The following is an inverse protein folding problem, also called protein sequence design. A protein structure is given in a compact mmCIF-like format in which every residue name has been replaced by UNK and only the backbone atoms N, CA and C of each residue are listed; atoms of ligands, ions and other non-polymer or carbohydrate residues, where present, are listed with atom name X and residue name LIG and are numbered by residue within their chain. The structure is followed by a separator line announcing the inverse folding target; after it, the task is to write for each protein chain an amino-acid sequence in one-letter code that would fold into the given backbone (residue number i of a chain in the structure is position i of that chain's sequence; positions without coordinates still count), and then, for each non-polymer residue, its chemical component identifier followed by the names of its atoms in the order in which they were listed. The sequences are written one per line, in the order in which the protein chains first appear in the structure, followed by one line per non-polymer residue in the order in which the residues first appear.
data_IF_280470225802
#
_entry.id   IF_280470225802
#
_cell.length_a   1.000
_cell.length_b   1.000
_cell.length_c   1.000
_cell.angle_alpha   90.00
_cell.angle_beta   90.00
_cell.angle_gamma   90.00
#
_symmetry.space_group_name_H-M   'P 1'
#
loop_
_entity.id
_entity.type
_entity.pdbx_description
1 polymer ?
#
# COMPACT_ATOMS: atom_id res chain seq x y z
N UNK A 1 41.48 44.00 9.16
CA UNK A 1 41.36 43.10 7.98
C UNK A 1 40.79 41.72 8.09
N UNK A 2 39.76 41.28 7.62
CA UNK A 2 38.91 40.27 8.00
C UNK A 2 38.85 39.43 6.87
N UNK A 3 39.50 38.24 7.12
CA UNK A 3 39.11 37.06 6.20
C UNK A 3 38.43 36.44 6.61
N UNK A 4 37.30 36.16 5.94
CA UNK A 4 36.37 35.62 5.98
C UNK A 4 36.80 34.01 5.36
N UNK A 5 37.15 32.98 6.08
CA UNK A 5 36.81 31.58 5.92
C UNK A 5 35.40 31.34 5.21
N UNK A 6 35.15 31.19 4.02
CA UNK A 6 34.00 29.88 4.32
C UNK A 6 34.22 28.96 4.25
N UNK A 7 33.55 27.76 4.90
CA UNK A 7 33.26 26.26 5.00
C UNK A 7 33.36 25.97 3.71
N UNK A 8 34.53 25.16 3.09
CA UNK A 8 33.95 24.54 2.09
C UNK A 8 32.85 23.36 2.47
N UNK A 9 32.12 23.01 0.95
CA UNK A 9 30.73 22.28 0.53
C UNK A 9 30.83 20.82 1.79
N UNK A 10 30.20 20.73 2.10
CA UNK A 10 30.02 19.53 3.03
C UNK A 10 30.09 18.35 2.62
N UNK A 11 31.30 17.58 3.28
CA UNK A 11 30.94 15.99 3.30
C UNK A 11 30.18 15.44 2.11
N UNK A 12 30.71 14.86 1.38
CA UNK A 12 29.80 14.05 0.12
C UNK A 12 29.65 12.63 0.85
N UNK A 13 28.69 12.48 1.72
CA UNK A 13 28.42 11.81 2.47
C UNK A 13 29.06 10.13 1.91
N UNK A 14 29.90 8.96 2.20
CA UNK A 14 30.15 7.35 2.02
C UNK A 14 28.96 7.37 2.25
N UNK A 15 28.41 6.15 1.91
CA UNK A 15 27.62 5.09 2.08
C UNK A 15 28.10 4.27 3.60
N UNK A 16 28.26 5.03 4.29
CA UNK A 16 28.98 4.70 6.26
C UNK A 16 28.30 3.38 6.65
N UNK A 17 26.98 2.93 6.15
CA UNK A 17 26.15 2.68 6.66
C UNK A 17 24.78 1.17 6.41
N UNK A 18 25.42 0.43 4.74
CA UNK A 18 24.66 0.01 4.35
C UNK A 18 23.51 0.18 3.87
N UNK A 19 22.87 1.35 3.72
CA UNK A 19 21.80 2.18 3.73
C UNK A 19 22.03 3.22 2.42
N UNK A 20 21.35 3.37 1.66
CA UNK A 20 21.48 4.23 0.30
C UNK A 20 21.45 5.63 0.50
N UNK A 21 22.29 6.47 0.11
CA UNK A 21 22.36 7.74 0.49
C UNK A 21 21.49 8.55 -0.07
N UNK A 22 21.22 9.93 0.06
CA UNK A 22 19.49 10.58 -0.71
C UNK A 22 19.75 10.99 -2.04
N UNK A 23 21.38 11.12 -2.26
CA UNK A 23 21.45 11.12 -4.03
C UNK A 23 21.05 10.01 -4.83
N UNK A 24 21.83 8.54 -3.88
CA UNK A 24 21.38 7.16 -4.40
C UNK A 24 19.69 6.89 -4.85
N UNK A 25 19.35 7.34 -3.85
CA UNK A 25 17.83 7.11 -3.69
C UNK A 25 17.12 8.04 -4.76
N UNK A 26 17.30 8.94 -4.97
CA UNK A 26 17.16 9.96 -6.33
C UNK A 26 17.31 9.12 -7.68
N UNK A 27 18.92 8.66 -7.42
CA UNK A 27 18.98 7.80 -8.98
C UNK A 27 18.57 6.18 -9.21
N UNK A 28 17.89 5.72 -7.91
CA UNK A 28 17.10 4.91 -8.02
C UNK A 28 15.59 5.25 -8.63
N UNK A 29 15.02 6.35 -7.70
CA UNK A 29 13.82 6.91 -8.34
C UNK A 29 14.05 7.56 -9.66
N UNK A 30 15.16 8.02 -10.50
CA UNK A 30 14.81 7.66 -11.90
C UNK A 30 15.25 6.92 -12.43
N UNK A 31 15.87 5.73 -12.16
CA UNK A 31 15.78 4.57 -13.20
C UNK A 31 14.82 3.81 -12.94
N UNK A 32 13.68 4.07 -12.49
CA UNK A 32 12.53 3.43 -12.36
C UNK A 32 11.62 3.28 -13.76
N UNK A 33 11.29 1.98 -14.00
CA UNK A 33 11.06 1.73 -15.13
C UNK A 33 9.07 2.45 -14.88
N UNK A 34 8.71 2.35 -16.27
CA UNK A 34 7.27 2.55 -16.16
C UNK A 34 6.49 1.62 -15.63
N UNK A 35 6.88 0.40 -15.64
CA UNK A 35 6.26 -0.60 -15.16
C UNK A 35 5.88 -0.86 -13.41
N UNK A 36 7.48 -0.01 -13.09
CA UNK A 36 7.60 -0.14 -11.60
C UNK A 36 6.68 0.93 -11.17
N UNK A 37 6.89 2.13 -11.60
CA UNK A 37 5.79 3.25 -11.36
C UNK A 37 4.41 2.77 -11.39
N UNK A 38 4.20 1.88 -11.83
CA UNK A 38 2.82 1.80 -12.10
C UNK A 38 2.73 0.73 -10.75
N UNK A 39 3.31 -0.25 -10.54
CA UNK A 39 3.30 -1.05 -9.72
C UNK A 39 3.09 -0.07 -8.31
N UNK A 40 3.73 0.76 -7.95
CA UNK A 40 4.01 1.22 -7.09
C UNK A 40 2.41 2.08 -6.62
N UNK A 41 1.88 2.86 -8.31
CA UNK A 41 0.96 3.89 -7.66
C UNK A 41 -0.19 2.29 -7.56
N UNK A 42 -0.14 1.50 -8.19
CA UNK A 42 -1.62 0.56 -7.66
C UNK A 42 -1.18 -0.18 -6.28
N UNK A 43 -0.16 -0.18 -5.64
CA UNK A 43 0.31 -0.20 -3.90
C UNK A 43 -0.02 0.69 -3.45
N UNK A 44 -0.26 2.09 -4.15
CA UNK A 44 -0.48 3.37 -3.19
C UNK A 44 -1.96 3.16 -2.92
N UNK A 45 -2.89 3.31 -4.15
CA UNK A 45 -4.20 2.98 -3.97
C UNK A 45 -4.66 2.10 -3.51
N UNK A 46 -4.34 0.91 -3.56
CA UNK A 46 -4.85 -0.22 -2.14
C UNK A 46 -4.43 0.10 -1.04
N UNK A 47 -3.10 1.01 -0.67
CA UNK A 47 -2.69 1.15 0.87
C UNK A 47 -3.52 2.50 1.40
N UNK A 48 -3.94 3.69 0.09
CA UNK A 48 -4.97 4.35 1.16
C UNK A 48 -5.97 4.02 1.12
N UNK A 49 -6.04 3.17 1.42
CA UNK A 49 -7.94 2.77 2.21
C UNK A 49 -8.02 2.50 3.69
N UNK A 50 -9.24 3.45 3.89
CA UNK A 50 -9.11 3.60 5.54
C UNK A 50 -8.21 4.74 6.13
N UNK A 51 -7.35 5.26 5.06
CA UNK A 51 -6.63 6.75 5.47
C UNK A 51 -7.85 7.70 4.96
N UNK A 52 -6.64 9.29 5.60
CA UNK A 52 -7.18 10.28 5.07
C UNK A 52 -6.35 10.68 3.54
N UNK A 53 -5.35 10.11 3.58
CA UNK A 53 -4.33 10.06 2.15
C UNK A 53 -4.99 10.73 0.72
N UNK A 54 -4.96 11.92 -0.06
CA UNK A 54 -4.94 11.79 -1.54
C UNK A 54 -3.94 11.15 -2.04
N UNK A 55 -4.70 11.15 -3.25
CA UNK A 55 -4.20 10.11 -4.36
C UNK A 55 -3.20 10.50 -5.05
N UNK A 56 -1.92 9.90 -4.69
CA UNK A 56 -0.14 10.30 -4.71
C UNK A 56 -0.01 10.74 -3.00
N UNK A 57 -0.26 10.82 -2.06
CA UNK A 57 0.26 11.56 -1.12
C UNK A 57 1.09 10.50 -0.63
N UNK A 58 0.20 9.33 -0.27
CA UNK A 58 1.31 8.23 0.49
C UNK A 58 2.18 7.94 -0.21
N UNK A 59 2.25 7.65 -1.22
CA UNK A 59 3.55 7.35 -2.51
C UNK A 59 4.65 8.74 -1.92
N UNK A 60 4.14 9.68 -2.15
CA UNK A 60 4.92 11.08 -2.08
C UNK A 60 5.72 10.98 -0.35
N UNK A 61 4.86 10.78 0.54
CA UNK A 61 5.20 10.71 1.72
C UNK A 61 6.49 9.79 2.23
N UNK A 62 6.24 8.67 1.75
CA UNK A 62 7.20 7.46 1.83
C UNK A 62 8.30 8.03 1.41
N UNK A 63 8.14 8.52 0.28
CA UNK A 63 9.65 9.25 -0.88
C UNK A 63 9.73 10.44 -0.15
N UNK A 64 9.70 11.39 0.56
CA UNK A 64 10.05 12.27 1.44
C UNK A 64 10.62 11.96 2.79
N UNK A 65 9.97 10.58 3.36
CA UNK A 65 10.51 10.03 4.38
C UNK A 65 12.16 9.18 4.15
N UNK A 66 12.35 9.00 2.78
CA UNK A 66 13.35 8.12 2.64
C UNK A 66 14.40 9.00 2.37
N UNK A 67 13.80 10.32 1.07
CA UNK A 67 14.91 11.07 0.92
C UNK A 67 15.72 11.58 2.48
N UNK A 68 14.82 12.34 3.39
CA UNK A 68 15.12 13.14 4.34
C UNK A 68 16.08 12.22 5.56
N UNK A 69 15.82 10.91 5.75
CA UNK A 69 16.63 9.81 5.89
C UNK A 69 15.53 9.57 7.18
N UNK A 70 14.45 9.41 7.56
CA UNK A 70 13.85 8.95 8.28
C UNK A 70 13.43 7.49 8.28
N UNK A 71 13.83 6.85 7.01
CA UNK A 71 13.16 5.23 6.82
C UNK A 71 14.76 5.86 5.46
N UNK A 72 15.70 4.91 6.18
CA UNK A 72 16.70 4.15 5.21
C UNK A 72 16.75 2.95 4.54
N UNK A 73 16.41 2.73 3.13
CA UNK A 73 16.33 1.63 2.21
C UNK A 73 17.81 1.05 2.53
N UNK A 74 18.00 -0.27 2.91
CA UNK A 74 18.87 -0.69 2.74
C UNK A 74 19.44 -1.05 1.25
N UNK A 75 20.92 -1.34 1.04
CA UNK A 75 21.86 -0.94 -0.56
C UNK A 75 20.83 -2.67 -0.89
N UNK A 76 21.66 -3.46 -0.40
CA UNK A 76 20.54 -5.14 -0.82
C UNK A 76 19.67 -5.20 -0.81
N UNK A 77 18.62 -4.13 -0.61
CA UNK A 77 17.20 -4.57 -0.44
C UNK A 77 16.45 -3.60 -1.62
N UNK A 78 15.55 -4.53 -2.46
CA UNK A 78 14.55 -4.48 -3.89
C UNK A 78 14.03 -2.73 -3.06
N UNK A 79 14.75 -1.71 -4.34
CA UNK A 79 13.78 0.03 -4.27
C UNK A 79 11.83 -0.60 -3.89
N UNK A 80 11.73 -0.68 -4.56
CA UNK A 80 10.35 -1.14 -4.92
C UNK A 80 9.88 -1.71 -3.93
N UNK A 81 10.33 -2.58 -3.17
CA UNK A 81 9.75 -3.92 -2.02
C UNK A 81 9.72 -2.78 -0.79
N UNK A 82 11.12 -1.97 -0.40
CA UNK A 82 10.92 -1.42 0.60
C UNK A 82 10.35 0.01 0.37
N UNK A 83 10.06 0.49 -0.56
CA UNK A 83 9.04 1.76 -0.99
C UNK A 83 7.35 0.99 -0.24
N UNK A 84 6.81 -0.07 -0.73
CA UNK A 84 5.93 -0.83 -0.73
C UNK A 84 5.50 -0.78 0.74
N UNK A 85 6.77 -1.39 1.07
CA UNK A 85 6.37 -1.79 2.93
C UNK A 85 6.32 -0.22 3.86
N UNK A 86 6.91 0.74 3.17
CA UNK A 86 7.11 1.79 3.95
C UNK A 86 6.15 2.48 3.63
N UNK A 87 4.90 2.62 2.35
CA UNK A 87 3.49 2.94 2.46
C UNK A 87 2.93 2.34 3.33
N UNK A 88 3.29 0.66 3.67
CA UNK A 88 2.75 -0.35 4.53
C UNK A 88 2.30 0.53 5.62
N UNK A 89 3.29 0.99 6.35
CA UNK A 89 3.76 1.20 7.75
C UNK A 89 3.40 3.09 7.98
N UNK A 90 3.15 3.50 7.22
CA UNK A 90 2.72 5.06 7.00
C UNK A 90 1.32 4.73 6.92
N UNK A 91 0.54 3.76 6.28
CA UNK A 91 -0.73 3.85 6.10
C UNK A 91 -1.03 3.32 7.41
N UNK A 92 -0.46 2.28 7.96
CA UNK A 92 -0.97 1.51 9.50
C UNK A 92 -1.28 1.97 10.53
N UNK A 93 0.07 3.12 10.47
CA UNK A 93 -0.19 4.13 11.55
C UNK A 93 -1.06 5.04 11.56
N UNK A 94 -1.29 5.42 10.03
CA UNK A 94 -2.59 6.52 9.92
C UNK A 94 -3.56 6.27 10.24
N UNK A 95 -3.97 4.92 9.87
CA UNK A 95 -5.40 3.85 10.80
C UNK A 95 -5.46 4.14 11.87
N UNK A 96 -4.05 3.89 12.63
CA UNK A 96 -4.68 3.63 13.73
C UNK A 96 -4.53 4.76 14.82
N UNK A 97 -3.99 6.02 14.07
CA UNK A 97 -4.55 7.27 14.52
C UNK A 97 -5.65 7.90 14.26
N UNK A 98 -6.12 7.54 13.43
CA UNK A 98 -7.38 8.20 12.60
C UNK A 98 -8.23 7.09 13.88
N UNK A 99 -8.26 6.28 13.97
CA UNK A 99 -8.88 5.36 14.68
C UNK A 99 -9.49 5.63 16.34
N UNK A 100 -8.34 6.30 16.71
CA UNK A 100 -8.27 7.11 17.83
C UNK A 100 -8.71 8.63 18.15
N UNK A 101 -9.22 9.01 16.52
CA UNK A 101 -9.51 10.48 16.63
C UNK A 101 -11.19 10.11 16.66
N UNK A 102 -11.68 9.54 18.01
CA UNK A 102 -13.39 9.33 18.42
C UNK A 102 -13.77 10.72 18.07
N UNK A 103 -14.89 11.23 17.04
CA UNK A 103 -15.50 12.50 17.04
C UNK A 103 -16.29 12.88 18.60
N UNK A 104 -15.80 13.44 19.11
CA UNK A 104 -16.47 14.59 19.96
C UNK A 104 -17.60 14.62 20.00
N UNK A 105 -18.76 14.18 19.64
CA UNK A 105 -20.43 14.53 19.86
C UNK A 105 -20.89 13.65 20.02
N UNK A 106 -21.41 13.84 21.49
CA UNK A 106 -22.10 13.17 22.10
C UNK A 106 -22.80 14.36 22.74
N UNK A 107 -24.32 14.40 21.40
CA UNK A 107 -25.12 15.74 22.00
C UNK A 107 -26.27 14.48 22.70
N UNK A 108 -26.56 14.46 23.89
CA UNK A 108 -27.83 14.47 24.23
C UNK A 108 -28.51 15.94 24.29
N UNK A 109 -29.65 16.21 24.06
CA UNK A 109 -30.97 16.39 24.82
C UNK A 109 -32.48 16.25 24.11
N UNK A 110 -32.14 15.46 23.10
CA UNK A 110 -33.29 14.98 22.41
C UNK A 110 -33.47 13.90 21.34
N UNK A 111 -32.18 13.42 20.91
CA UNK A 111 -31.97 12.62 20.19
C UNK A 111 -32.44 12.07 19.01
N UNK A 112 -32.85 13.28 18.19
CA UNK A 112 -33.43 13.20 16.52
C UNK A 112 -32.16 13.86 15.65
N UNK A 113 -31.33 13.49 15.03
CA UNK A 113 -30.77 14.00 13.90
C UNK A 113 -30.77 13.23 12.37
N UNK A 114 -31.76 14.44 11.57
CA UNK A 114 -31.79 13.69 10.14
C UNK A 114 -30.99 14.99 9.56
N UNK A 115 -30.57 14.51 8.65
CA UNK A 115 -30.42 14.33 7.12
C UNK A 115 -29.38 13.82 6.29
N UNK A 116 -28.91 12.91 5.47
CA UNK A 116 -29.29 13.24 4.52
C UNK A 116 -29.67 11.72 3.64
N UNK A 117 -30.71 11.41 2.53
CA UNK A 117 -31.22 10.51 2.04
C UNK A 117 -30.58 10.22 0.93
N UNK A 118 -30.46 9.33 0.27
CA UNK A 118 -30.03 8.37 -0.76
C UNK A 118 -31.01 7.25 -0.84
N UNK A 119 -32.36 7.14 -1.72
CA UNK A 119 -33.26 6.50 -2.06
C UNK A 119 -32.29 6.56 -3.35
N UNK A 120 -31.95 5.09 -4.25
CA UNK A 120 -31.99 4.71 -5.62
C UNK A 120 -31.44 2.99 -5.03
N UNK A 121 -32.04 2.15 -5.30
CA UNK A 121 -32.37 0.70 -5.59
C UNK A 121 -31.94 0.30 -4.30
N UNK A 122 -33.25 -0.81 -3.37
CA UNK A 122 -33.14 -1.18 -2.26
C UNK A 122 -32.61 -2.71 -3.42
N UNK A 123 -31.22 -2.82 -3.12
CA UNK A 123 -30.59 -4.49 -3.30
C UNK A 123 -31.17 -5.00 -2.13
N UNK A 124 -31.76 -6.10 -2.24
CA UNK A 124 -32.61 -7.08 -1.36
C UNK A 124 -31.51 -7.18 -0.31
N UNK A 125 -31.51 -7.52 1.03
CA UNK A 125 -31.06 -7.26 2.40
C UNK A 125 -30.08 -8.54 2.23
N UNK A 126 -30.54 -9.78 1.54
CA UNK A 126 -29.92 -10.44 1.24
C UNK A 126 -28.42 -10.71 0.24
N UNK A 127 -28.74 -9.83 -0.71
CA UNK A 127 -27.92 -9.55 -1.67
C UNK A 127 -26.88 -8.59 -1.19
N UNK A 128 -27.22 -7.55 0.06
CA UNK A 128 -26.46 -6.50 0.71
C UNK A 128 -25.39 -7.61 1.65
N UNK A 129 -26.01 -8.65 2.26
CA UNK A 129 -25.65 -9.29 3.32
C UNK A 129 -24.13 -10.45 2.25
N UNK A 130 -24.60 -10.71 1.35
CA UNK A 130 -23.45 -11.34 0.06
C UNK A 130 -22.64 -10.40 -0.26
N UNK A 131 -22.77 -9.20 -0.44
CA UNK A 131 -21.90 -7.78 -0.87
C UNK A 131 -20.85 -7.59 0.44
N UNK A 132 -21.43 -7.88 1.73
CA UNK A 132 -20.97 -7.57 2.51
C UNK A 132 -19.54 -8.81 2.99
N UNK A 133 -20.20 -10.29 2.80
CA UNK A 133 -19.76 -11.34 3.17
C UNK A 133 -18.14 -11.54 1.98
N UNK A 134 -18.74 -10.97 0.82
CA UNK A 134 -17.07 -10.89 0.04
C UNK A 134 -16.73 -9.80 -0.05
N UNK A 135 -17.18 -8.98 0.54
CA UNK A 135 -15.82 -7.94 1.26
C UNK A 135 -14.67 -8.18 2.75
N UNK A 136 -15.40 -8.88 3.58
CA UNK A 136 -14.99 -9.63 4.49
C UNK A 136 -13.83 -10.74 3.99
N UNK A 137 -14.70 -11.51 3.11
CA UNK A 137 -13.66 -12.62 2.37
C UNK A 137 -12.63 -12.16 1.96
N UNK A 138 -12.51 -11.12 0.79
CA UNK A 138 -11.44 -10.58 0.49
C UNK A 138 -10.60 -10.16 1.29
N UNK A 139 -11.14 -8.93 2.14
CA UNK A 139 -10.15 -8.48 3.22
C UNK A 139 -9.01 -9.38 3.99
N UNK A 140 -9.80 -10.52 4.49
CA UNK A 140 -9.34 -12.15 5.21
C UNK A 140 -8.19 -12.17 4.14
N UNK A 141 -8.10 -12.81 2.63
CA UNK A 141 -7.50 -13.05 2.05
C UNK A 141 -6.11 -11.54 1.52
N UNK A 142 -6.41 -10.57 1.85
CA UNK A 142 -5.64 -9.44 2.01
C UNK A 142 -5.09 -9.50 3.42
N UNK A 143 -5.15 -9.77 4.21
CA UNK A 143 -4.58 -9.72 5.65
C UNK A 143 -3.42 -11.17 6.04
N UNK A 144 -3.94 -12.28 5.07
CA UNK A 144 -3.30 -13.42 4.95
C UNK A 144 -2.25 -13.07 3.98
N UNK A 145 -2.64 -12.42 3.24
CA UNK A 145 -1.20 -12.32 2.31
C UNK A 145 -0.23 -10.45 2.41
N UNK A 146 -0.20 -10.47 3.78
CA UNK A 146 0.01 -8.85 4.09
C UNK A 146 1.77 -8.88 3.88
N UNK A 147 2.37 -8.25 3.27
CA UNK A 147 3.86 -8.04 2.97
C UNK A 147 4.27 -8.89 1.81
N UNK A 148 3.40 -9.82 1.09
CA UNK A 148 3.55 -9.97 -0.04
C UNK A 148 2.60 -9.00 -1.15
N UNK A 149 3.24 -8.05 -1.50
CA UNK A 149 2.86 -7.15 -2.56
C UNK A 149 2.04 -7.37 -3.66
N UNK A 150 3.04 -8.11 -4.53
CA UNK A 150 2.79 -8.51 -5.69
C UNK A 150 1.30 -9.73 -5.52
N UNK A 151 1.35 -10.55 -4.14
CA UNK A 151 0.40 -11.02 -4.37
C UNK A 151 -0.77 -10.49 -4.06
N UNK A 152 -0.95 -9.41 -3.25
CA UNK A 152 -2.27 -8.78 -2.64
C UNK A 152 -2.68 -8.08 -3.81
N UNK A 153 -1.81 -7.85 -5.00
CA UNK A 153 -1.90 -6.75 -6.42
C UNK A 153 -2.48 -7.64 -7.15
N UNK A 154 -2.26 -9.51 -7.67
CA UNK A 154 -2.44 -10.10 -7.96
C UNK A 154 -4.10 -10.12 -7.64
N UNK A 155 -4.39 -10.22 -6.83
CA UNK A 155 -5.77 -10.96 -6.27
C UNK A 155 -6.85 -9.28 -6.43
N UNK A 156 -6.40 -8.34 -6.48
CA UNK A 156 -6.85 -7.24 -6.54
C UNK A 156 -7.19 -7.27 -7.96
N UNK A 157 -6.14 -7.61 -8.71
CA UNK A 157 -6.70 -7.60 -10.57
C UNK A 157 -7.68 -8.64 -10.83
N UNK A 158 -7.48 -9.75 -10.59
CA UNK A 158 -8.58 -10.87 -10.00
C UNK A 158 -9.82 -10.15 -9.50
N UNK A 159 -10.05 -9.70 -8.94
CA UNK A 159 -11.23 -9.26 -7.98
C UNK A 159 -12.14 -8.39 -9.11
N UNK A 160 -10.93 -7.49 -9.72
CA UNK A 160 -11.24 -6.29 -10.54
C UNK A 160 -11.91 -6.86 -11.88
N UNK A 161 -11.79 -7.81 -12.26
CA UNK A 161 -12.23 -8.83 -13.37
C UNK A 161 -11.19 -9.54 -13.96
N UNK A 162 -9.92 -8.82 -13.90
CA UNK A 162 -8.75 -9.03 -15.09
C UNK A 162 -8.27 -9.93 -14.97
N UNK A 163 -7.98 -10.52 -16.61
CA UNK A 163 -7.55 -12.04 -16.69
C UNK A 163 -6.51 -11.95 -18.19
N UNK A 164 -5.77 -13.07 -17.58
CA UNK A 164 -5.05 -14.08 -18.24
C UNK A 164 -3.91 -12.35 -19.13
N UNK A 165 -3.79 -12.02 -20.00
CA UNK A 165 -2.70 -11.24 -20.76
C UNK A 165 -2.89 -9.91 -20.08
N UNK A 166 -3.95 -9.44 -20.16
CA UNK A 166 -4.47 -8.23 -19.08
C UNK A 166 -3.94 -7.81 -18.25
N UNK A 167 -4.01 -8.83 -17.30
CA UNK A 167 -4.14 -8.69 -15.48
C UNK A 167 -2.01 -8.75 -15.47
N UNK A 168 -1.53 -9.73 -16.65
CA UNK A 168 0.20 -10.06 -16.81
C UNK A 168 0.46 -8.69 -16.98
N UNK A 169 -0.05 -7.76 -18.48
CA UNK A 169 0.34 -6.60 -18.51
C UNK A 169 0.13 -5.04 -17.48
N UNK A 170 -0.59 -5.93 -17.03
CA UNK A 170 -1.05 -4.76 -16.09
C UNK A 170 0.21 -4.44 -14.57
N UNK A 171 0.44 -5.39 -14.25
CA UNK A 171 1.04 -6.04 -12.91
C UNK A 171 2.77 -6.11 -13.39
N UNK A 172 2.97 -5.68 -14.82
CA UNK A 172 3.95 -5.95 -15.74
C UNK A 172 5.06 -7.01 -15.29
N UNK A 173 4.23 -8.19 -15.24
CA UNK A 173 4.58 -9.85 -15.02
C UNK A 173 4.87 -10.82 -16.32
N UNK A 174 5.42 -11.49 -15.71
CA UNK A 174 5.40 -12.86 -17.29
C UNK A 174 4.29 -13.73 -16.66
N UNK A 175 3.87 -14.59 -17.91
CA UNK A 175 3.42 -15.78 -17.50
C UNK A 175 4.03 -16.63 -16.30
N UNK A 176 5.31 -16.90 -15.89
CA UNK A 176 5.90 -17.80 -15.26
C UNK A 176 5.76 -17.30 -13.44
N UNK A 177 6.20 -15.60 -13.48
CA UNK A 177 6.07 -14.89 -12.73
C UNK A 177 4.48 -15.19 -11.90
N UNK A 178 3.39 -14.79 -12.66
CA UNK A 178 2.18 -14.96 -12.36
C UNK A 178 2.01 -16.29 -12.19
N UNK A 179 2.10 -17.07 -12.50
CA UNK A 179 2.36 -18.65 -11.74
C UNK A 179 3.06 -19.43 -10.65
N UNK A 180 4.27 -18.49 -10.31
CA UNK A 180 4.98 -18.76 -9.03
C UNK A 180 3.90 -17.93 -8.13
N UNK A 181 3.71 -16.54 -8.35
CA UNK A 181 2.58 -15.50 -7.19
C UNK A 181 1.47 -16.55 -6.91
N UNK A 182 0.65 -17.22 -7.71
CA UNK A 182 -0.45 -18.28 -7.61
C UNK A 182 0.09 -18.69 -6.88
N UNK A 183 0.82 -19.89 -7.05
CA UNK A 183 1.29 -20.96 -6.47
C UNK A 183 1.81 -20.37 -4.97
N UNK A 184 2.32 -19.44 -4.29
CA UNK A 184 2.54 -18.73 -3.24
C UNK A 184 1.47 -18.25 -2.80
N UNK A 185 0.35 -17.56 -3.42
CA UNK A 185 -1.13 -17.36 -2.56
C UNK A 185 -1.72 -18.56 -2.22
N UNK A 186 -1.43 -19.66 -2.86
CA UNK A 186 -2.03 -21.18 -3.13
C UNK A 186 -1.56 -21.89 -1.86
N UNK A 187 -0.82 -21.84 -1.34
CA UNK A 187 0.34 -22.24 -0.40
C UNK A 187 -0.28 -21.10 0.88
N UNK A 188 0.00 -19.81 0.77
CA UNK A 188 -0.28 -19.13 2.35
C UNK A 188 -2.02 -19.34 2.77
N UNK A 189 -3.10 -20.20 1.76
CA UNK A 189 -4.07 -19.99 1.87
C UNK A 189 -3.57 -21.31 2.67
N UNK A 190 -3.98 -22.20 2.16
CA UNK A 190 -3.42 -23.99 2.46
C UNK A 190 -2.82 -23.92 3.93
N UNK A 191 -2.08 -22.93 4.17
CA UNK A 191 -1.69 -22.66 5.23
C UNK A 191 -2.44 -22.60 6.69
N UNK A 192 -3.50 -21.66 6.38
CA UNK A 192 -3.99 -20.46 7.31
C UNK A 192 -5.83 -21.99 7.18
N UNK A 193 -6.06 -22.16 5.94
CA UNK A 193 -7.03 -22.75 6.20
C UNK A 193 -6.96 -24.52 5.47
N UNK A 194 -6.42 -25.60 6.17
CA UNK A 194 -5.59 -26.88 5.71
C UNK A 194 -7.06 -27.65 5.42
N UNK A 195 -8.29 -27.64 5.85
CA UNK A 195 -9.07 -28.60 5.53
C UNK A 195 -10.16 -28.05 4.48
N UNK A 196 -9.83 -26.75 3.94
CA UNK A 196 -9.87 -25.69 2.95
C UNK A 196 -10.86 -24.53 3.41
N UNK A 197 -11.19 -23.83 2.14
CA UNK A 197 -11.71 -22.75 2.99
C UNK A 197 -13.22 -22.99 3.38
N UNK A 198 -13.83 -21.57 4.36
CA UNK A 198 -14.97 -22.27 4.51
C UNK A 198 -15.83 -21.34 3.58
N UNK A 199 -16.74 -22.39 2.87
CA UNK A 199 -17.75 -22.10 2.43
C UNK A 199 -18.84 -21.73 2.51
#
# INVERSE_FOLDING_TARGET
MNEASAPLAGDIGQPENGHLAAEEVLRKLDSLSAAERKKLRLIEERRRDGTDFGPGMLYQEALCQVIVGERRCPVEASFIAFLAQSMRSIASHRRKALSRQVPLSRTDSSGVVVELQIAADQLDPEQTLLEKEAADVVDEVYKLLEGDDEAQLTIMAIVDGKKGRSLRDELGITQAGYDYIMKRIRRAVAKKYPKGWPL
#
